data_IF_321441987770
#
_entry.id   IF_321441987770
#
_cell.length_a   1.000
_cell.length_b   1.000
_cell.length_c   1.000
_cell.angle_alpha   90.00
_cell.angle_beta   90.00
_cell.angle_gamma   90.00
#
_symmetry.space_group_name_H-M   'P 1'
#
loop_
_entity.id
_entity.type
_entity.pdbx_description
1 polymer ?
#
# COMPACT_ATOMS: atom_id res chain seq x y z
N UNK A 1 10.52 -5.97 -19.43
CA UNK A 1 8.81 -6.14 -20.07
C UNK A 1 7.97 -6.99 -19.32
N UNK A 2 8.73 -8.14 -19.32
CA UNK A 2 8.17 -9.01 -17.82
C UNK A 2 7.78 -8.41 -16.49
N UNK A 3 9.29 -8.09 -16.48
CA UNK A 3 9.54 -7.38 -15.32
C UNK A 3 8.08 -6.10 -14.93
N UNK A 4 7.92 -5.06 -16.03
CA UNK A 4 7.35 -4.19 -15.90
C UNK A 4 5.93 -4.92 -15.90
N UNK A 5 5.14 -5.88 -16.34
CA UNK A 5 4.06 -6.66 -16.27
C UNK A 5 3.61 -6.95 -14.81
N UNK A 6 5.48 -7.80 -14.28
CA UNK A 6 4.87 -8.30 -13.09
C UNK A 6 3.93 -7.18 -12.05
N UNK A 7 4.92 -5.96 -11.93
CA UNK A 7 4.75 -5.04 -11.15
C UNK A 7 3.69 -4.45 -10.73
N UNK A 8 2.89 -4.11 -12.04
CA UNK A 8 1.79 -3.31 -12.66
C UNK A 8 1.02 -4.40 -12.24
N UNK A 9 0.52 -5.87 -12.62
CA UNK A 9 -0.22 -6.50 -11.69
C UNK A 9 -0.50 -6.56 -10.57
N UNK A 10 0.86 -6.65 -9.43
CA UNK A 10 0.74 -6.72 -8.01
C UNK A 10 0.34 -5.08 -7.69
N UNK A 11 0.17 -4.12 -8.52
CA UNK A 11 0.13 -2.77 -8.34
C UNK A 11 -1.10 -2.74 -7.89
N UNK A 12 -1.97 -3.44 -8.90
CA UNK A 12 -3.47 -3.12 -9.86
C UNK A 12 -4.03 -4.37 -9.40
N UNK A 13 -3.79 -5.23 -8.71
CA UNK A 13 -4.36 -6.07 -7.46
C UNK A 13 -5.73 -5.51 -6.65
N UNK A 14 -6.29 -6.56 -6.94
CA UNK A 14 -7.69 -5.66 -5.66
C UNK A 14 -7.71 -5.97 -4.35
N UNK A 15 -7.27 -4.90 -3.52
CA UNK A 15 -7.13 -5.65 -2.44
C UNK A 15 -8.30 -6.80 -1.53
N UNK A 16 -9.59 -6.96 -2.09
CA UNK A 16 -10.24 -8.01 -2.01
C UNK A 16 -9.44 -9.05 -2.15
N UNK A 17 -8.17 -9.62 -3.13
CA UNK A 17 -7.68 -10.72 -3.22
C UNK A 17 -6.37 -10.77 -3.00
N UNK A 18 -5.88 -9.88 -2.08
CA UNK A 18 -4.45 -9.92 -1.97
C UNK A 18 -4.47 -10.81 -0.42
N UNK A 19 -3.49 -11.66 -0.34
CA UNK A 19 -3.85 -11.93 1.32
C UNK A 19 -3.57 -11.37 2.39
N UNK A 20 -3.38 -11.46 3.36
CA UNK A 20 -3.79 -10.85 4.78
C UNK A 20 -1.28 -10.39 4.77
N UNK A 21 -0.78 -11.65 4.49
CA UNK A 21 -0.07 -11.42 4.51
C UNK A 21 0.91 -10.19 3.77
N UNK A 22 0.46 -10.12 1.99
CA UNK A 22 0.21 -8.85 1.19
C UNK A 22 -0.01 -7.91 1.50
N UNK A 23 -0.92 -7.43 2.23
CA UNK A 23 -1.40 -6.69 3.10
C UNK A 23 -0.59 -5.63 4.17
N UNK A 24 -0.19 -7.06 5.00
CA UNK A 24 0.65 -6.14 5.73
C UNK A 24 1.98 -5.75 4.91
N UNK A 25 2.50 -6.23 3.95
CA UNK A 25 3.85 -6.09 3.61
C UNK A 25 3.29 -4.65 2.91
N UNK A 26 2.10 -4.79 1.94
CA UNK A 26 1.87 -3.34 1.57
C UNK A 26 1.66 -2.43 2.28
N UNK A 27 1.43 -2.12 3.35
CA UNK A 27 1.21 -1.25 4.33
C UNK A 27 2.52 -0.83 4.95
N UNK A 28 3.36 -1.69 5.72
CA UNK A 28 4.77 -1.35 5.85
C UNK A 28 5.78 -0.79 4.61
N UNK A 29 5.65 -1.17 3.03
CA UNK A 29 6.30 -0.50 2.38
C UNK A 29 5.88 1.26 2.25
N UNK A 30 4.65 0.97 2.39
CA UNK A 30 3.80 2.23 2.21
C UNK A 30 3.71 3.29 3.35
N UNK A 31 3.98 2.85 4.41
CA UNK A 31 4.74 4.03 5.31
C UNK A 31 6.02 4.35 5.17
N UNK A 32 6.70 3.36 5.03
CA UNK A 32 8.41 3.93 4.40
C UNK A 32 8.11 4.83 3.46
N UNK A 33 7.41 5.01 2.63
CA UNK A 33 7.34 5.95 1.36
C UNK A 33 6.88 7.07 2.26
N UNK A 34 6.09 7.18 2.94
CA UNK A 34 5.58 8.27 3.22
C UNK A 34 6.80 9.07 4.58
N UNK A 35 7.64 8.50 5.40
CA UNK A 35 8.11 8.71 5.80
C UNK A 35 9.40 9.22 5.19
N UNK A 36 9.80 8.46 4.22
CA UNK A 36 11.20 9.56 2.81
C UNK A 36 10.24 10.72 2.39
N UNK A 37 9.08 10.88 2.02
CA UNK A 37 8.47 11.82 1.49
C UNK A 37 8.40 12.96 2.54
N UNK A 38 8.22 12.99 4.15
CA UNK A 38 8.37 13.75 4.92
C UNK A 38 9.79 14.12 5.07
N UNK A 39 10.47 13.99 4.99
CA UNK A 39 12.12 14.21 5.23
C UNK A 39 12.33 14.76 3.86
N UNK A 40 11.80 14.68 2.53
CA UNK A 40 12.01 15.19 1.60
C UNK A 40 11.31 16.41 1.02
N UNK A 41 10.17 16.75 2.52
CA UNK A 41 9.22 17.88 2.54
C UNK A 41 8.16 17.28 1.04
N UNK A 42 8.26 16.56 0.57
CA UNK A 42 6.47 16.00 -0.13
C UNK A 42 5.84 15.58 0.22
N UNK A 43 5.11 16.82 1.13
CA UNK A 43 3.94 16.44 1.66
C UNK A 43 2.85 15.93 0.93
N UNK A 44 2.41 16.40 -1.11
CA UNK A 44 1.36 16.15 -1.52
C UNK A 44 1.96 14.16 -1.15
N UNK A 45 2.96 14.10 -1.90
CA UNK A 45 3.15 12.47 -2.26
C UNK A 45 2.85 11.94 -0.80
N UNK A 46 2.95 12.21 0.14
CA UNK A 46 3.04 12.29 1.58
C UNK A 46 1.43 11.33 1.84
N UNK A 47 0.71 12.63 1.86
CA UNK A 47 -0.46 13.01 1.90
C UNK A 47 -1.44 11.21 0.66
N UNK A 48 -0.75 11.19 -0.74
CA UNK A 48 -1.68 10.21 -0.86
C UNK A 48 -1.07 8.73 -0.69
N UNK A 49 0.27 8.78 -0.33
CA UNK A 49 0.47 7.50 0.08
C UNK A 49 0.06 7.33 1.46
N UNK A 50 -0.12 7.99 2.36
CA UNK A 50 -1.56 8.31 3.72
C UNK A 50 -2.87 7.29 3.20
N UNK A 51 -3.09 8.24 2.14
CA UNK A 51 -4.16 7.72 1.66
C UNK A 51 -4.57 6.24 1.40
N UNK A 52 -3.70 5.49 0.90
CA UNK A 52 -3.33 4.40 0.42
C UNK A 52 -3.23 3.48 1.52
N UNK A 53 -2.35 3.92 2.39
CA UNK A 53 -2.08 3.35 3.64
C UNK A 53 -3.56 2.80 4.52
N UNK A 54 -4.77 3.93 4.50
CA UNK A 54 -5.83 3.74 5.63
C UNK A 54 -6.46 2.87 4.62
N UNK A 55 -6.57 2.86 3.39
CA UNK A 55 -7.71 1.77 2.37
C UNK A 55 -6.89 0.18 2.49
N UNK A 56 -5.88 0.37 2.82
CA UNK A 56 -5.16 -1.42 2.74
C UNK A 56 -5.77 -1.71 4.94
N UNK A 57 -5.18 -0.95 5.26
CA UNK A 57 -5.81 -0.76 6.68
C UNK A 57 -6.90 -1.08 6.80
N UNK A 58 -8.09 -0.82 6.10
CA UNK A 58 -9.64 -0.96 6.01
C UNK A 58 -9.83 -2.83 5.80
N UNK A 59 -8.71 -2.78 4.21
CA UNK A 59 -9.36 -4.40 4.65
C UNK A 59 -8.85 -5.37 5.09
N UNK A 60 -7.61 -4.79 5.70
CA UNK A 60 -7.06 -5.96 7.07
C UNK A 60 -8.21 -6.23 8.05
N UNK A 61 -8.78 -4.90 8.45
CA UNK A 61 -9.53 -4.68 10.10
C UNK A 61 -10.60 -5.64 9.50
N UNK A 62 -11.36 -5.72 8.06
CA UNK A 62 -12.26 -5.70 7.67
C UNK A 62 -12.58 -7.73 7.69
N UNK A 63 -11.19 -8.00 7.77
CA UNK A 63 -10.96 -9.65 7.53
C UNK A 63 -10.92 -10.01 9.02
N UNK A 64 -10.41 -8.83 9.84
CA UNK A 64 -10.13 -9.67 11.36
C UNK A 64 -11.66 -9.68 12.38
N UNK A 65 -12.36 -8.76 11.14
CA UNK A 65 -13.41 -9.10 12.39
C UNK A 65 -14.63 -10.12 12.08
N UNK A 66 -14.01 -10.74 11.46
CA UNK A 66 -15.12 -12.00 11.10
C UNK A 66 -14.65 -13.11 12.04
#
# INVERSE_FOLDING_TARGET
HLNNSFMIDTRYKKLTKCTLEELTNMVDDLENVAIHALKEKKLGVRKLVLTSVHDVKKEIEKRLKK
#
